data_IF_559673280290
#
_entry.id   IF_559673280290
#
_cell.length_a   1.000
_cell.length_b   1.000
_cell.length_c   1.000
_cell.angle_alpha   90.00
_cell.angle_beta   90.00
_cell.angle_gamma   90.00
#
_symmetry.space_group_name_H-M   'P 1'
#
loop_
_entity.id
_entity.type
_entity.pdbx_description
1 polymer ?
#
# COMPACT_ATOMS: atom_id res chain seq x y z
N UNK A 1 33.71 -35.27 41.24
CA UNK A 1 33.38 -36.66 39.98
C UNK A 1 32.23 -36.30 39.24
N UNK A 2 33.16 -35.85 38.03
CA UNK A 2 32.70 -36.06 36.46
C UNK A 2 31.57 -35.00 35.99
N UNK A 3 30.90 -34.24 35.05
CA UNK A 3 31.60 -34.32 34.08
C UNK A 3 31.71 -33.45 33.08
N UNK A 4 32.51 -32.81 31.89
CA UNK A 4 32.61 -32.06 31.36
C UNK A 4 31.45 -32.69 29.97
N UNK A 5 30.48 -32.04 29.38
CA UNK A 5 30.21 -32.24 27.79
C UNK A 5 30.32 -31.23 26.68
N UNK A 6 31.44 -31.72 25.99
CA UNK A 6 31.70 -30.42 25.27
C UNK A 6 31.09 -30.57 23.70
N UNK A 7 30.39 -30.07 23.46
CA UNK A 7 29.78 -30.32 22.02
C UNK A 7 30.71 -29.05 20.96
N UNK A 8 31.03 -29.69 19.86
CA UNK A 8 32.29 -29.09 18.89
C UNK A 8 31.11 -28.22 17.43
N UNK A 9 32.22 -27.33 17.36
CA UNK A 9 32.06 -26.68 15.96
C UNK A 9 32.22 -27.41 14.92
N UNK A 10 31.35 -27.41 14.11
CA UNK A 10 31.16 -27.75 12.49
C UNK A 10 31.22 -26.68 11.39
N UNK A 11 31.97 -25.75 10.68
CA UNK A 11 31.34 -24.79 9.67
C UNK A 11 31.75 -25.53 8.36
N UNK A 12 31.25 -25.45 7.47
CA UNK A 12 30.67 -26.01 6.07
C UNK A 12 30.65 -24.82 5.10
N UNK A 13 32.41 -24.43 4.45
CA UNK A 13 32.83 -23.39 3.62
C UNK A 13 32.11 -24.13 2.59
N UNK A 14 31.40 -23.05 1.65
CA UNK A 14 31.19 -23.25 0.18
C UNK A 14 31.87 -22.75 -1.18
N UNK A 15 32.59 -23.33 -1.95
CA UNK A 15 33.36 -22.71 -2.73
C UNK A 15 32.56 -22.01 -3.99
N UNK A 16 33.46 -21.06 -4.40
CA UNK A 16 33.50 -20.49 -5.06
C UNK A 16 34.06 -20.85 -6.37
N UNK A 17 33.54 -20.66 -7.37
CA UNK A 17 33.92 -20.55 -9.24
C UNK A 17 33.36 -21.21 -10.54
N UNK A 18 33.26 -20.68 -11.20
CA UNK A 18 34.21 -20.07 -12.37
C UNK A 18 33.34 -20.26 -13.85
N UNK A 19 32.97 -19.50 -14.09
CA UNK A 19 33.42 -18.80 -15.70
C UNK A 19 33.28 -19.69 -16.65
N UNK A 20 32.73 -19.21 -18.18
CA UNK A 20 33.33 -18.79 -19.33
C UNK A 20 32.98 -19.85 -20.41
N UNK A 21 32.15 -19.29 -21.23
CA UNK A 21 31.76 -19.65 -22.72
C UNK A 21 32.99 -20.78 -23.43
N UNK A 22 32.09 -21.41 -24.29
CA UNK A 22 32.19 -21.39 -25.58
C UNK A 22 32.39 -22.66 -26.63
N UNK A 23 32.04 -22.65 -27.58
CA UNK A 23 31.33 -22.55 -29.13
C UNK A 23 30.93 -23.61 -29.67
N UNK A 24 29.22 -23.47 -30.65
CA UNK A 24 29.12 -23.74 -31.53
C UNK A 24 29.66 -25.44 -32.06
N UNK A 25 28.50 -26.03 -33.18
CA UNK A 25 28.52 -26.27 -34.34
C UNK A 25 27.69 -27.22 -35.20
N UNK A 26 27.20 -26.68 -36.41
CA UNK A 26 25.99 -26.69 -36.98
C UNK A 26 24.99 -28.46 -37.20
N UNK A 27 23.56 -28.00 -37.47
CA UNK A 27 22.66 -29.06 -37.52
C UNK A 27 21.51 -28.12 -38.40
N UNK A 28 21.87 -28.58 -40.24
CA UNK A 28 20.32 -28.57 -40.96
C UNK A 28 19.41 -29.40 -40.97
N UNK A 29 17.99 -29.17 -41.27
CA UNK A 29 16.73 -29.79 -41.44
C UNK A 29 16.43 -30.69 -40.62
N UNK A 30 15.47 -30.49 -40.12
CA UNK A 30 14.37 -31.59 -40.45
C UNK A 30 12.66 -31.50 -40.08
N UNK A 31 11.73 -31.07 -40.36
CA UNK A 31 10.14 -31.04 -40.20
C UNK A 31 9.47 -32.39 -39.19
N UNK A 32 9.90 -31.45 -37.62
CA UNK A 32 8.70 -31.75 -36.94
C UNK A 32 8.16 -31.15 -35.79
N UNK A 33 6.50 -31.86 -36.24
CA UNK A 33 5.23 -30.76 -35.33
C UNK A 33 6.29 -30.23 -34.24
N UNK A 34 6.33 -28.97 -34.03
CA UNK A 34 6.65 -27.92 -32.88
C UNK A 34 4.96 -28.74 -32.13
N UNK A 35 5.56 -29.14 -30.97
CA UNK A 35 4.73 -29.07 -30.15
C UNK A 35 4.58 -27.73 -29.68
N UNK A 36 3.20 -27.46 -29.69
CA UNK A 36 2.52 -26.12 -29.31
C UNK A 36 3.36 -26.34 -27.32
N UNK A 37 4.44 -24.99 -27.34
CA UNK A 37 4.81 -25.43 -25.97
C UNK A 37 3.51 -25.00 -25.95
N UNK A 38 3.00 -25.43 -24.87
CA UNK A 38 1.28 -25.03 -23.58
C UNK A 38 1.47 -23.83 -23.52
N UNK A 39 2.59 -23.24 -22.87
CA UNK A 39 2.94 -21.84 -22.36
C UNK A 39 4.36 -21.42 -22.64
N UNK A 40 3.64 -21.02 -23.58
CA UNK A 40 4.18 -18.70 -23.86
C UNK A 40 3.43 -18.25 -23.27
N UNK A 41 3.86 -18.00 -22.05
CA UNK A 41 3.40 -17.30 -20.74
C UNK A 41 4.18 -16.08 -21.21
N UNK A 42 3.18 -14.96 -21.86
CA UNK A 42 3.12 -13.66 -22.24
C UNK A 42 4.17 -13.08 -20.76
N UNK A 43 5.38 -12.36 -21.28
CA UNK A 43 6.15 -11.40 -20.11
C UNK A 43 5.27 -10.67 -19.36
N UNK A 44 4.71 -10.78 -18.45
CA UNK A 44 3.74 -9.77 -18.01
C UNK A 44 3.62 -8.87 -17.29
N UNK A 45 4.00 -8.26 -17.81
CA UNK A 45 4.40 -6.96 -17.71
C UNK A 45 3.13 -5.52 -19.07
N UNK A 46 3.00 -5.93 -19.85
CA UNK A 46 1.82 -5.52 -20.51
C UNK A 46 0.93 -5.81 -20.48
N UNK A 47 0.04 -5.79 -19.28
CA UNK A 47 -1.25 -5.74 -18.87
C UNK A 47 -2.21 -4.30 -19.23
N UNK A 48 -1.77 -4.33 -20.59
CA UNK A 48 -2.78 -3.23 -21.83
C UNK A 48 -3.83 -3.91 -21.97
N UNK A 49 -3.91 -4.94 -23.00
CA UNK A 49 -4.16 -5.61 -23.68
C UNK A 49 -5.19 -6.46 -24.01
N UNK A 50 -5.44 -7.24 -22.23
CA UNK A 50 -6.36 -8.24 -22.92
C UNK A 50 -7.40 -8.40 -21.21
N UNK A 51 -8.71 -8.80 -21.92
CA UNK A 51 -10.07 -9.16 -20.38
C UNK A 51 -9.97 -8.79 -19.54
N UNK A 52 -8.78 -8.03 -18.26
CA UNK A 52 -8.45 -7.05 -17.42
C UNK A 52 -8.33 -6.03 -16.81
N UNK A 53 -8.84 -5.26 -17.89
CA UNK A 53 -8.19 -3.61 -17.91
C UNK A 53 -8.07 -3.08 -16.64
N UNK A 54 -7.14 -3.58 -15.82
CA UNK A 54 -6.83 -2.48 -14.09
C UNK A 54 -6.25 -0.68 -14.38
N UNK A 55 -7.46 -0.82 -13.68
CA UNK A 55 -7.29 0.85 -13.98
C UNK A 55 -5.94 1.58 -13.36
N UNK A 56 -5.19 2.03 -13.92
CA UNK A 56 -3.92 2.82 -13.46
C UNK A 56 -4.43 3.48 -12.48
N UNK A 57 -3.63 3.59 -11.29
CA UNK A 57 -4.00 5.01 -10.28
C UNK A 57 -3.51 6.23 -11.23
N UNK A 58 -4.64 6.87 -11.80
CA UNK A 58 -3.91 8.30 -12.08
C UNK A 58 -2.64 9.10 -11.22
N UNK A 59 -2.26 9.91 -12.06
CA UNK A 59 -1.37 10.97 -10.90
C UNK A 59 -1.81 11.72 -9.95
N UNK A 60 -3.22 11.89 -9.82
CA UNK A 60 -3.90 13.15 -9.04
C UNK A 60 -4.17 11.86 -7.66
N UNK A 61 -4.52 10.66 -8.00
CA UNK A 61 -5.10 9.64 -7.09
C UNK A 61 -3.56 9.10 -6.04
N UNK A 62 -2.64 9.66 -6.87
CA UNK A 62 -0.68 9.30 -6.36
C UNK A 62 -0.75 10.70 -5.39
N UNK A 63 -1.15 11.64 -5.67
CA UNK A 63 -0.41 12.59 -4.90
C UNK A 63 -1.51 13.20 -3.95
N UNK A 64 -2.69 12.27 -3.67
CA UNK A 64 -3.32 12.93 -2.78
C UNK A 64 -2.87 12.32 -0.97
N UNK A 65 -2.63 12.76 -0.07
CA UNK A 65 -2.04 12.19 0.83
C UNK A 65 -2.71 10.99 1.19
N UNK A 66 -3.79 10.54 1.37
CA UNK A 66 -4.76 9.77 1.43
C UNK A 66 -5.93 9.22 0.29
N UNK A 67 -5.89 7.96 -0.19
CA UNK A 67 -7.00 7.88 -1.00
C UNK A 67 -8.46 8.22 -0.70
N UNK A 68 -8.92 8.19 -1.92
CA UNK A 68 -10.65 8.72 -1.56
C UNK A 68 -11.60 7.36 -0.53
N UNK A 69 -11.37 6.22 -0.88
CA UNK A 69 -11.41 5.13 -0.51
C UNK A 69 -11.18 4.85 1.06
N UNK A 70 -9.90 5.13 1.58
CA UNK A 70 -9.45 5.55 2.54
C UNK A 70 -9.94 6.48 3.41
N UNK A 71 -10.01 7.37 3.03
CA UNK A 71 -11.29 8.51 3.80
C UNK A 71 -12.22 8.20 4.01
N UNK A 72 -13.25 7.68 3.02
CA UNK A 72 -14.41 7.03 3.30
C UNK A 72 -14.35 5.70 4.55
N UNK A 73 -13.70 5.28 4.22
CA UNK A 73 -12.83 4.30 5.56
C UNK A 73 -13.06 4.88 6.86
N UNK A 74 -12.43 5.44 6.76
CA UNK A 74 -11.89 6.55 7.87
C UNK A 74 -12.95 7.23 8.53
N UNK A 75 -13.88 7.78 8.01
CA UNK A 75 -14.89 8.76 8.20
C UNK A 75 -15.87 7.42 8.86
N UNK A 76 -15.98 6.79 8.55
CA UNK A 76 -16.94 5.51 8.47
C UNK A 76 -16.39 4.94 10.50
N UNK A 77 -15.37 4.67 9.85
CA UNK A 77 -14.71 4.57 11.43
C UNK A 77 -14.54 5.70 12.33
N UNK A 78 -14.65 6.64 12.55
CA UNK A 78 -14.68 8.27 13.10
C UNK A 78 -16.14 8.36 13.44
N UNK A 79 -17.06 8.09 12.77
CA UNK A 79 -18.56 8.04 12.87
C UNK A 79 -19.28 7.44 13.86
N UNK A 80 -18.33 6.59 14.22
CA UNK A 80 -19.20 5.24 15.44
C UNK A 80 -18.59 5.25 16.72
N UNK A 81 -16.91 5.42 16.86
CA UNK A 81 -16.05 5.65 17.93
C UNK A 81 -15.41 7.26 18.59
N UNK A 82 -15.18 7.95 17.25
CA UNK A 82 -14.56 9.15 17.43
C UNK A 82 -13.15 8.79 17.41
N UNK A 83 -12.58 9.16 18.27
CA UNK A 83 -10.92 9.10 18.43
C UNK A 83 -10.16 7.67 19.44
N UNK A 84 -11.32 7.20 19.68
CA UNK A 84 -11.11 5.44 20.04
C UNK A 84 -10.58 4.43 19.23
N UNK A 85 -9.16 4.67 18.90
CA UNK A 85 -8.50 3.92 18.17
C UNK A 85 -8.60 2.15 18.29
N UNK A 86 -8.91 1.91 19.41
CA UNK A 86 -8.81 0.92 20.05
C UNK A 86 -9.89 -0.07 20.26
N UNK A 87 -10.86 0.72 20.53
CA UNK A 87 -12.51 0.65 20.54
C UNK A 87 -12.78 0.06 18.60
N UNK A 88 -12.45 1.04 17.82
CA UNK A 88 -12.59 1.23 16.23
C UNK A 88 -11.70 -0.61 15.94
N UNK A 89 -10.33 -0.81 16.54
CA UNK A 89 -9.77 -1.44 16.19
C UNK A 89 -10.82 -2.84 16.09
N UNK A 90 -10.98 -2.82 17.22
CA UNK A 90 -11.58 -4.56 17.94
C UNK A 90 -13.23 -4.36 17.24
N UNK A 91 -13.56 -3.61 16.22
CA UNK A 91 -15.22 -3.63 16.09
C UNK A 91 -14.99 -3.99 14.43
N UNK A 92 -15.33 -5.19 14.71
CA UNK A 92 -15.13 -6.38 13.24
C UNK A 92 -16.50 -5.72 12.35
N UNK A 93 -17.24 -5.03 12.75
CA UNK A 93 -18.45 -4.47 12.08
C UNK A 93 -18.33 -3.00 11.11
N UNK A 94 -17.27 -2.33 11.83
CA UNK A 94 -16.93 -0.97 10.78
C UNK A 94 -15.48 -1.37 10.28
N UNK A 95 -14.85 -1.44 11.23
CA UNK A 95 -13.31 -2.30 10.42
C UNK A 95 -13.56 -3.44 9.71
N UNK A 96 -13.90 -3.74 8.76
CA UNK A 96 -14.35 -4.66 8.09
C UNK A 96 -12.42 -4.94 7.09
N UNK A 97 -11.59 -4.09 7.13
CA UNK A 97 -10.17 -4.34 6.93
C UNK A 97 -9.14 -4.54 7.49
N UNK A 98 -9.92 -5.04 8.67
CA UNK A 98 -9.68 -4.95 10.09
C UNK A 98 -8.00 -4.47 10.70
N UNK A 99 -7.83 -3.55 10.16
CA UNK A 99 -6.51 -2.21 10.41
C UNK A 99 -6.20 -2.41 11.95
N UNK A 100 -5.04 -2.51 12.39
CA UNK A 100 -4.59 -2.43 13.41
C UNK A 100 -5.02 -1.40 14.41
N UNK A 101 -4.89 -1.10 15.67
CA UNK A 101 -4.89 0.79 16.06
C UNK A 101 -3.76 1.19 15.55
N UNK A 102 -2.64 0.72 15.53
CA UNK A 102 -1.53 1.75 14.62
C UNK A 102 -1.40 2.79 13.61
N UNK A 103 -2.38 1.49 12.40
CA UNK A 103 -2.56 2.23 11.37
C UNK A 103 -4.07 2.72 11.01
N UNK A 104 -4.97 2.69 11.45
CA UNK A 104 -6.02 3.77 11.97
C UNK A 104 -5.70 4.86 12.79
N UNK A 105 -4.96 5.07 13.79
CA UNK A 105 -4.26 6.03 14.02
C UNK A 105 -3.62 6.99 12.65
N UNK A 106 -2.89 6.24 11.96
CA UNK A 106 -2.15 7.03 11.03
C UNK A 106 -3.14 7.52 10.02
N UNK A 107 -3.58 6.82 9.38
CA UNK A 107 -4.76 7.12 8.48
C UNK A 107 -5.90 8.37 9.33
N UNK A 108 -6.51 8.18 10.38
CA UNK A 108 -7.32 9.14 11.23
C UNK A 108 -6.28 10.41 11.37
N UNK A 109 -4.96 10.36 11.71
CA UNK A 109 -3.96 11.74 11.53
C UNK A 109 -3.78 12.54 10.36
N UNK A 110 -3.76 11.91 9.23
CA UNK A 110 -3.89 11.93 8.13
C UNK A 110 -5.28 12.79 7.46
N UNK A 111 -6.64 12.21 7.76
CA UNK A 111 -7.80 12.71 7.58
C UNK A 111 -8.39 14.12 8.03
N UNK A 112 -8.00 13.92 9.44
CA UNK A 112 -8.05 15.10 10.69
C UNK A 112 -6.92 16.19 9.70
N UNK A 113 -5.91 16.47 9.18
CA UNK A 113 -4.86 17.11 8.76
C UNK A 113 -5.24 17.50 7.31
N UNK A 114 -5.99 16.63 6.56
CA UNK A 114 -6.69 17.16 5.31
C UNK A 114 -7.16 18.38 4.94
N UNK A 115 -6.89 19.35 4.13
CA UNK A 115 -7.90 20.79 4.13
C UNK A 115 -8.96 19.99 3.21
N UNK A 116 -9.71 21.21 3.24
CA UNK A 116 -11.24 21.07 2.58
C UNK A 116 -10.94 20.63 1.13
N UNK A 117 -9.98 21.46 0.30
CA UNK A 117 -9.94 20.80 -0.89
C UNK A 117 -9.48 19.17 -1.43
N UNK A 118 -8.97 18.95 -0.19
CA UNK A 118 -8.38 17.26 -0.89
C UNK A 118 -8.99 16.50 -0.23
N UNK A 119 -10.47 17.14 0.75
CA UNK A 119 -11.05 16.27 0.77
C UNK A 119 -12.27 15.95 0.31
N UNK A 120 -12.38 14.41 0.16
CA UNK A 120 -13.74 14.40 -0.16
C UNK A 120 -14.96 12.95 0.03
N UNK A 121 -14.27 13.06 1.30
CA UNK A 121 -15.78 12.32 2.49
C UNK A 121 -15.50 13.11 3.59
N UNK A 122 -17.12 12.95 3.41
CA UNK A 122 -17.73 13.46 5.30
C UNK A 122 -17.00 13.58 6.17
N UNK A 123 -16.90 14.53 7.32
CA UNK A 123 -16.14 14.59 7.93
C UNK A 123 -17.16 14.28 9.37
N UNK A 124 -17.28 13.43 10.01
CA UNK A 124 -18.89 12.89 11.13
C UNK A 124 -18.51 14.08 12.47
N UNK A 125 -19.66 14.31 12.63
CA UNK A 125 -19.90 15.45 13.42
C UNK A 125 -18.71 15.38 15.14
N UNK A 126 -19.01 13.89 15.16
CA UNK A 126 -18.07 14.17 16.62
C UNK A 126 -16.65 14.54 16.43
N UNK A 127 -15.90 14.44 15.50
CA UNK A 127 -14.46 14.96 15.39
C UNK A 127 -14.67 16.15 14.10
N UNK A 128 -15.85 16.67 14.17
CA UNK A 128 -15.31 18.28 13.15
C UNK A 128 -14.56 19.17 13.74
N UNK A 129 -14.86 19.12 15.36
CA UNK A 129 -14.02 20.34 16.36
C UNK A 129 -12.33 19.85 15.99
N UNK A 130 -11.63 19.07 15.90
CA UNK A 130 -10.37 18.44 15.37
C UNK A 130 -9.47 18.76 14.23
N UNK A 131 -10.72 18.59 13.12
CA UNK A 131 -10.04 19.20 11.81
C UNK A 131 -9.31 20.56 11.71
N UNK A 132 -8.55 20.47 10.71
CA UNK A 132 -7.82 21.84 11.02
C UNK A 132 -8.21 22.88 9.94
N UNK A 133 -9.63 22.82 9.78
CA UNK A 133 -10.23 23.91 9.21
C UNK A 133 -11.54 24.25 10.14
N UNK A 134 -11.29 23.89 11.33
CA UNK A 134 -11.98 24.74 12.38
C UNK A 134 -11.16 25.76 13.33
N UNK A 135 -10.04 26.50 12.96
CA UNK A 135 -9.56 27.38 13.14
C UNK A 135 -9.18 28.32 12.84
N UNK A 136 -9.28 28.66 11.35
CA UNK A 136 -9.24 29.64 10.57
C UNK A 136 -10.32 30.73 10.79
N UNK A 137 -11.09 31.59 11.91
CA UNK A 137 -11.64 32.93 11.20
C UNK A 137 -11.19 33.30 10.35
N UNK A 138 -12.06 33.30 8.92
CA UNK A 138 -11.54 34.05 7.63
C UNK A 138 -12.22 35.87 8.05
N UNK A 139 -11.42 36.45 8.66
CA UNK A 139 -11.90 37.72 9.41
C UNK A 139 -10.79 38.78 9.67
N UNK A 140 -9.83 39.53 8.69
CA UNK A 140 -10.30 41.14 8.92
C UNK A 140 -9.11 41.58 7.37
N UNK A 141 -9.82 42.01 6.35
CA UNK A 141 -9.49 42.53 5.19
C UNK A 141 -9.87 44.22 5.48
N UNK A 142 -9.36 44.91 5.96
CA UNK A 142 -9.81 46.18 5.97
C UNK A 142 -10.02 47.22 4.37
N UNK A 143 -11.39 47.12 4.06
CA UNK A 143 -11.78 48.23 3.79
C UNK A 143 -12.28 49.74 4.09
N UNK A 144 -11.64 50.38 4.41
CA UNK A 144 -12.12 51.54 4.73
C UNK A 144 -10.75 52.76 4.89
N UNK A 145 -10.85 52.98 3.57
CA UNK A 145 -9.83 54.07 3.00
C UNK A 145 -11.20 55.31 3.00
N UNK A 146 -11.03 56.15 3.37
CA UNK A 146 -11.82 57.51 3.73
C UNK A 146 -11.26 58.50 2.57
#
# INVERSE_FOLDING_TARGET
VNEAVSRRNIGSTLPKGVDGSALSEEGKKNGRERAVELFDIPESDDVGGGITKIKKRTRADVMLPLSVEDQEYVARCMGRHGTDYRAMARDVKINDMQHTEGKLRKMGARFLLLEGTQRRAEVPENVRHLTAAAGRPEGCGDNGNA
#
